data_IF_861510893283
#
_entry.id   IF_861510893283
#
_cell.length_a   1.000
_cell.length_b   1.000
_cell.length_c   1.000
_cell.angle_alpha   90.00
_cell.angle_beta   90.00
_cell.angle_gamma   90.00
#
_symmetry.space_group_name_H-M   'P 1'
#
loop_
_entity.id
_entity.type
_entity.pdbx_description
1 polymer ?
#
# COMPACT_ATOMS: atom_id res chain seq x y z
N UNK A 1 -3.23 -16.61 -7.12
CA UNK A 1 -2.13 -18.08 -7.06
C UNK A 1 -0.45 -17.61 -6.34
N UNK A 2 0.28 -17.09 -6.84
CA UNK A 2 1.19 -16.64 -6.96
C UNK A 2 1.89 -16.24 -5.06
N UNK A 3 1.03 -15.01 -4.62
CA UNK A 3 1.24 -15.22 -3.34
C UNK A 3 1.05 -16.20 -1.83
N UNK A 4 0.30 -17.27 -2.44
CA UNK A 4 -0.51 -18.45 -2.22
C UNK A 4 1.09 -19.37 -1.77
N UNK A 5 1.10 -19.98 -2.95
CA UNK A 5 2.22 -20.21 -3.19
C UNK A 5 3.68 -20.16 -2.80
N UNK A 6 4.26 -18.67 -2.54
CA UNK A 6 5.57 -18.47 -2.07
C UNK A 6 5.29 -18.29 -0.41
N UNK A 7 4.19 -18.30 0.07
CA UNK A 7 3.49 -18.73 1.41
C UNK A 7 3.89 -19.84 1.75
N UNK A 8 3.06 -20.96 0.92
CA UNK A 8 3.51 -22.12 1.28
C UNK A 8 5.17 -22.35 1.21
N UNK A 9 5.74 -22.44 0.41
CA UNK A 9 7.57 -22.23 0.11
C UNK A 9 7.93 -21.39 1.21
N UNK A 10 8.07 -20.88 1.73
CA UNK A 10 8.23 -20.18 2.99
C UNK A 10 8.15 -20.84 4.35
N UNK A 11 6.88 -21.17 4.31
CA UNK A 11 5.95 -21.90 6.06
C UNK A 11 6.97 -23.15 5.84
N UNK A 12 6.92 -23.99 4.53
CA UNK A 12 8.01 -25.29 4.90
C UNK A 12 9.39 -24.92 4.99
N UNK A 13 10.22 -23.94 4.52
CA UNK A 13 11.58 -23.80 5.17
C UNK A 13 11.66 -23.44 6.32
N UNK A 14 10.83 -22.53 6.40
CA UNK A 14 10.73 -21.78 8.32
C UNK A 14 9.46 -22.64 8.77
N UNK A 15 9.40 -24.10 9.44
CA UNK A 15 8.39 -23.80 10.19
C UNK A 15 7.85 -22.96 11.47
N UNK A 16 8.84 -22.98 12.01
CA UNK A 16 8.77 -21.70 13.38
C UNK A 16 8.04 -20.62 13.35
N UNK A 17 8.27 -20.14 11.76
CA UNK A 17 7.52 -18.22 11.76
C UNK A 17 6.39 -18.53 11.95
N UNK A 18 5.57 -19.51 12.06
CA UNK A 18 3.79 -19.55 12.34
C UNK A 18 3.98 -20.53 13.36
N UNK A 19 3.42 -19.95 14.42
CA UNK A 19 3.19 -20.66 15.98
C UNK A 19 1.50 -20.43 16.39
N UNK A 20 1.36 -21.21 17.39
CA UNK A 20 0.21 -21.27 17.41
C UNK A 20 -0.67 -20.05 17.79
N UNK A 21 -0.04 -19.35 17.96
CA UNK A 21 -0.54 -17.83 18.53
C UNK A 21 -1.14 -17.21 16.63
N UNK A 22 0.00 -17.25 16.30
CA UNK A 22 -0.69 -16.83 14.48
C UNK A 22 -1.40 -17.69 13.93
N UNK A 23 -2.23 -18.52 14.16
CA UNK A 23 -3.05 -19.32 13.42
C UNK A 23 -4.77 -18.76 14.50
N UNK A 24 -5.67 -17.97 13.98
CA UNK A 24 -6.83 -17.63 14.05
C UNK A 24 -7.31 -18.44 15.15
N UNK A 25 -7.96 -18.27 16.18
CA UNK A 25 -8.39 -19.01 17.10
C UNK A 25 -10.05 -19.12 16.81
N UNK A 26 -10.14 -20.06 16.40
CA UNK A 26 -11.51 -20.32 16.24
C UNK A 26 -12.56 -20.06 17.16
N UNK A 27 -13.48 -19.30 17.11
CA UNK A 27 -14.40 -18.82 18.07
C UNK A 27 -15.92 -19.46 18.23
N UNK A 28 -16.13 -19.71 19.25
CA UNK A 28 -17.24 -20.73 19.64
C UNK A 28 -18.67 -20.35 19.56
N UNK A 29 -19.11 -18.98 19.15
CA UNK A 29 -20.25 -18.62 18.72
C UNK A 29 -20.04 -17.73 17.54
N UNK A 30 -21.32 -17.43 16.62
CA UNK A 30 -21.07 -16.91 15.68
C UNK A 30 -20.90 -15.04 16.03
N UNK A 31 -20.03 -14.24 15.40
CA UNK A 31 -20.38 -12.64 15.94
C UNK A 31 -21.19 -12.12 15.33
N UNK A 32 -21.85 -11.75 15.94
CA UNK A 32 -23.36 -10.89 15.76
C UNK A 32 -22.98 -9.29 16.11
N UNK A 33 -23.39 -8.41 15.26
CA UNK A 33 -22.79 -6.79 15.51
C UNK A 33 -24.49 -6.70 15.58
N UNK A 34 -24.13 -5.57 16.88
CA UNK A 34 -25.26 -4.79 17.27
C UNK A 34 -25.88 -3.96 16.37
N UNK A 35 -26.98 -3.79 15.96
CA UNK A 35 -27.64 -2.92 14.68
C UNK A 35 -27.45 -1.54 14.75
N UNK A 36 -27.29 -1.08 16.74
CA UNK A 36 -26.74 0.30 17.14
C UNK A 36 -25.56 0.87 16.64
N UNK A 37 -24.77 -0.18 15.99
CA UNK A 37 -23.17 0.37 15.31
C UNK A 37 -23.40 1.05 13.88
N UNK A 38 -24.87 0.68 13.18
CA UNK A 38 -24.84 1.26 11.86
C UNK A 38 -25.79 2.28 11.93
N UNK A 39 -26.11 2.47 13.25
CA UNK A 39 -27.35 4.09 13.58
C UNK A 39 -26.63 5.43 13.72
N UNK A 40 -26.53 6.04 12.86
CA UNK A 40 -25.97 7.24 13.10
C UNK A 40 -24.70 7.41 12.07
N UNK A 41 -23.80 8.70 12.22
CA UNK A 41 -22.63 8.87 11.41
C UNK A 41 -21.41 8.72 12.09
N UNK A 42 -20.83 7.50 12.09
CA UNK A 42 -19.63 6.80 12.93
C UNK A 42 -18.62 7.24 12.12
N UNK A 43 -18.62 8.22 10.88
CA UNK A 43 -17.61 8.16 10.26
C UNK A 43 -16.09 8.88 10.92
N UNK A 44 -16.61 9.63 11.82
CA UNK A 44 -15.09 10.16 12.20
C UNK A 44 -15.05 9.40 13.78
N UNK A 45 -15.74 8.17 13.96
CA UNK A 45 -15.02 7.28 14.86
C UNK A 45 -13.85 6.32 14.71
N UNK A 46 -14.42 5.99 13.04
CA UNK A 46 -13.77 4.68 12.47
C UNK A 46 -12.26 5.62 11.78
N UNK A 47 -12.19 7.40 11.52
CA UNK A 47 -11.10 7.51 10.60
C UNK A 47 -9.85 7.47 11.89
N UNK A 48 -8.63 6.17 11.20
CA UNK A 48 -7.62 6.04 11.44
C UNK A 48 -7.05 7.72 11.42
N UNK A 49 -6.39 8.01 12.23
CA UNK A 49 -5.12 9.25 11.87
C UNK A 49 -4.98 8.89 10.85
N UNK A 50 -4.95 9.83 9.51
CA UNK A 50 -4.52 9.86 8.67
C UNK A 50 -3.31 10.53 8.61
N UNK A 51 -2.03 9.34 7.93
CA UNK A 51 -1.25 9.37 8.46
C UNK A 51 -0.56 10.46 7.55
N UNK A 52 0.51 11.07 8.74
CA UNK A 52 1.12 12.52 8.71
C UNK A 52 1.22 12.64 7.16
N UNK A 53 0.72 13.63 6.42
CA UNK A 53 1.11 13.94 5.25
C UNK A 53 3.07 13.99 5.14
N UNK A 54 3.46 13.21 4.07
CA UNK A 54 5.05 13.25 4.18
C UNK A 54 5.15 14.80 3.93
N UNK A 55 5.45 15.75 4.79
CA UNK A 55 6.00 16.97 4.35
C UNK A 55 7.52 16.80 4.24
N UNK A 56 7.55 16.89 3.12
CA UNK A 56 9.00 17.09 2.10
C UNK A 56 8.84 16.40 0.69
N UNK A 57 8.58 17.28 -0.61
CA UNK A 57 10.17 18.32 -0.73
C UNK A 57 9.61 19.34 -2.08
N UNK A 58 8.68 18.84 -2.25
CA UNK A 58 8.73 20.06 -3.60
C UNK A 58 6.75 20.41 -4.19
N UNK A 59 6.51 21.26 -4.29
CA UNK A 59 5.33 21.73 -4.87
C UNK A 59 4.76 21.29 -5.95
N UNK A 60 4.01 21.25 -6.21
CA UNK A 60 2.98 20.73 -8.02
C UNK A 60 3.61 21.10 -9.19
N UNK A 61 4.06 22.49 -8.60
CA UNK A 61 4.37 23.55 -9.56
C UNK A 61 5.62 23.11 -9.96
N UNK A 62 7.28 23.09 -8.85
CA UNK A 62 8.22 22.48 -9.07
C UNK A 62 8.58 21.06 -9.67
N UNK A 63 7.36 20.10 -9.63
CA UNK A 63 7.08 18.68 -9.89
C UNK A 63 7.15 19.19 -11.44
N UNK A 64 5.49 19.59 -12.09
CA UNK A 64 5.87 20.16 -13.02
C UNK A 64 7.10 20.77 -14.16
N UNK A 65 7.78 21.91 -13.40
CA UNK A 65 9.01 22.38 -13.79
C UNK A 65 9.63 21.32 -14.58
N UNK A 66 10.07 20.48 -12.96
CA UNK A 66 11.20 19.78 -13.39
C UNK A 66 10.84 18.49 -14.38
N UNK A 67 9.90 17.87 -14.35
CA UNK A 67 9.39 17.00 -15.47
C UNK A 67 9.59 17.71 -16.97
N UNK A 68 9.19 19.06 -17.36
CA UNK A 68 9.31 19.46 -18.47
C UNK A 68 10.64 18.93 -18.93
N UNK A 69 11.65 19.90 -18.39
CA UNK A 69 13.07 19.98 -18.12
C UNK A 69 13.42 18.50 -18.59
N UNK A 70 13.31 17.53 -17.54
CA UNK A 70 13.87 15.98 -18.11
C UNK A 70 13.21 15.74 -19.22
N UNK A 71 11.89 15.78 -19.65
CA UNK A 71 11.80 15.41 -21.03
C UNK A 71 11.89 15.90 -22.43
N UNK A 72 12.59 17.33 -22.21
CA UNK A 72 12.81 18.11 -23.41
C UNK A 72 14.93 17.79 -23.32
N UNK A 73 15.41 17.33 -22.00
CA UNK A 73 16.73 16.85 -21.81
C UNK A 73 16.56 15.51 -22.76
N UNK A 74 15.48 14.48 -22.77
CA UNK A 74 15.87 13.30 -23.13
C UNK A 74 15.44 13.27 -24.43
N UNK A 75 14.48 14.33 -24.88
CA UNK A 75 14.44 14.48 -26.07
C UNK A 75 15.57 14.53 -27.23
N UNK A 76 16.45 15.72 -26.77
CA UNK A 76 17.28 15.95 -27.46
C UNK A 76 18.60 14.72 -27.07
N UNK A 77 18.58 13.86 -26.09
CA UNK A 77 19.04 12.65 -26.26
C UNK A 77 18.70 11.35 -27.26
N UNK A 78 17.45 11.33 -27.53
CA UNK A 78 16.87 10.72 -28.78
C UNK A 78 17.38 11.10 -30.06
N UNK A 79 17.58 12.03 -29.74
CA UNK A 79 17.45 12.98 -31.77
C UNK A 79 19.17 12.59 -32.08
N UNK A 80 19.70 12.54 -31.08
CA UNK A 80 20.92 12.33 -31.03
C UNK A 80 21.55 10.92 -31.76
N UNK A 81 20.80 9.90 -30.59
CA UNK A 81 20.96 8.31 -31.04
C UNK A 81 20.25 8.38 -32.17
N UNK A 82 19.21 9.02 -32.71
CA UNK A 82 18.07 8.18 -34.01
C UNK A 82 18.85 9.04 -35.01
N UNK A 83 19.96 9.57 -35.14
CA UNK A 83 20.93 10.03 -35.91
C UNK A 83 22.10 9.33 -36.43
N UNK A 84 22.58 8.50 -35.68
CA UNK A 84 23.41 7.26 -36.06
C UNK A 84 23.11 6.26 -36.55
#
# INVERSE_FOLDING_TARGET
AFPTLLCAIILNQHPDICTAADVPCSREADLSLDYRLFEGSHAADIAGPSGEKFGDTLSKKQMIADLKETSKALEAKKLKIDRV
#
